data_IF_566543094713
#
_entry.id   IF_566543094713
#
_cell.length_a   1.000
_cell.length_b   1.000
_cell.length_c   1.000
_cell.angle_alpha   90.00
_cell.angle_beta   90.00
_cell.angle_gamma   90.00
#
_symmetry.space_group_name_H-M   'P 1'
#
loop_
_entity.id
_entity.type
_entity.pdbx_description
1 polymer ?
#
# COMPACT_ATOMS: atom_id res chain seq x y z
N UNK A 1 47.24 -25.34 -2.00
CA UNK A 1 46.10 -25.05 -2.23
C UNK A 1 44.70 -24.31 -0.93
N UNK A 2 45.51 -24.22 0.24
CA UNK A 2 44.27 -24.12 1.26
C UNK A 2 44.55 -22.31 2.10
N UNK A 3 45.51 -21.68 1.65
CA UNK A 3 45.99 -20.40 2.08
C UNK A 3 45.32 -19.36 1.09
N UNK A 4 45.27 -19.42 -0.28
CA UNK A 4 44.73 -18.67 -0.80
C UNK A 4 43.63 -17.92 -0.87
N UNK A 5 42.65 -18.91 -0.81
CA UNK A 5 41.14 -19.48 -0.53
C UNK A 5 40.78 -18.40 0.80
N UNK A 6 41.54 -18.36 1.28
CA UNK A 6 41.26 -17.77 3.24
C UNK A 6 41.81 -16.10 3.12
N UNK A 7 42.53 -15.57 2.23
CA UNK A 7 42.55 -13.94 1.81
C UNK A 7 41.34 -13.43 1.19
N UNK A 8 41.18 -14.64 0.11
CA UNK A 8 39.92 -13.66 -1.10
C UNK A 8 38.99 -13.29 0.16
N UNK A 9 38.54 -14.56 1.07
CA UNK A 9 37.41 -14.77 1.73
C UNK A 9 37.04 -13.66 2.70
N UNK A 10 38.79 -13.13 3.78
CA UNK A 10 39.00 -12.04 4.56
C UNK A 10 38.53 -10.78 3.60
N UNK A 11 39.56 -10.30 2.61
CA UNK A 11 39.14 -9.03 1.62
C UNK A 11 38.09 -8.71 1.16
N UNK A 12 36.62 -10.07 1.38
CA UNK A 12 35.28 -9.54 0.53
C UNK A 12 34.43 -9.06 2.73
N UNK A 13 34.81 -9.54 2.89
CA UNK A 13 34.16 -9.71 4.50
C UNK A 13 34.58 -8.17 4.76
N UNK A 14 35.94 -7.86 4.69
CA UNK A 14 36.36 -6.37 5.27
C UNK A 14 35.68 -5.40 4.00
N UNK A 15 36.00 -5.26 3.01
CA UNK A 15 34.76 -4.48 2.09
C UNK A 15 33.35 -4.18 2.50
N UNK A 16 32.86 -5.27 2.65
CA UNK A 16 31.36 -4.81 3.31
C UNK A 16 31.03 -4.46 4.82
N UNK A 17 32.09 -4.74 5.67
CA UNK A 17 31.90 -4.61 7.23
C UNK A 17 32.82 -2.56 7.05
N UNK A 18 33.52 -2.20 5.83
CA UNK A 18 33.58 -0.78 5.72
C UNK A 18 32.67 0.16 4.99
N UNK A 19 31.81 -0.64 4.32
CA UNK A 19 30.87 0.24 3.99
C UNK A 19 29.65 0.73 4.68
N UNK A 20 29.33 -0.18 6.00
CA UNK A 20 28.20 0.60 6.22
C UNK A 20 28.41 1.29 7.56
N UNK A 21 29.73 1.54 7.91
CA UNK A 21 30.13 2.58 8.88
C UNK A 21 30.23 3.69 8.33
N UNK A 22 30.14 4.77 7.73
CA UNK A 22 30.01 5.76 6.67
C UNK A 22 28.73 6.76 6.20
N UNK A 23 27.68 6.38 6.87
CA UNK A 23 26.60 6.82 6.48
C UNK A 23 25.39 7.50 7.50
N UNK A 24 25.82 7.05 8.39
CA UNK A 24 25.29 6.89 9.90
C UNK A 24 25.34 8.17 10.43
N UNK A 25 25.24 9.98 10.38
CA UNK A 25 25.22 10.86 10.83
C UNK A 25 23.68 11.14 11.53
N UNK A 26 23.26 10.52 12.93
CA UNK A 26 22.00 11.19 13.74
C UNK A 26 22.41 12.80 13.79
N UNK A 27 20.76 13.53 13.08
CA UNK A 27 21.12 14.63 13.32
C UNK A 27 20.94 14.99 14.83
N UNK A 28 21.69 16.07 15.47
CA UNK A 28 21.91 16.62 16.87
C UNK A 28 20.12 16.85 17.27
N UNK A 29 20.16 16.93 18.53
CA UNK A 29 19.12 16.82 19.17
C UNK A 29 19.01 17.85 19.58
N UNK A 30 17.48 18.77 18.94
CA UNK A 30 17.23 19.76 19.46
C UNK A 30 16.49 19.55 20.92
N UNK A 31 17.41 20.42 21.81
CA UNK A 31 16.62 20.42 22.85
C UNK A 31 15.50 21.53 23.06
N UNK A 32 14.44 21.46 22.59
CA UNK A 32 13.30 22.13 22.82
C UNK A 32 12.85 22.42 24.25
N UNK A 33 14.15 23.38 25.08
CA UNK A 33 13.42 24.33 26.54
C UNK A 33 11.94 24.69 26.24
N UNK A 34 11.36 24.08 26.82
CA UNK A 34 9.60 24.69 26.93
C UNK A 34 9.70 25.48 28.21
N UNK A 35 9.83 27.11 27.70
CA UNK A 35 9.51 27.89 28.60
C UNK A 35 8.17 27.89 29.27
N UNK A 36 7.93 27.45 30.06
CA UNK A 36 5.98 27.92 30.93
C UNK A 36 6.26 29.15 31.25
N UNK A 37 5.68 29.72 30.51
CA UNK A 37 5.24 31.36 30.77
C UNK A 37 4.10 31.05 31.70
N UNK A 38 3.99 31.14 33.22
CA UNK A 38 2.62 31.27 34.00
C UNK A 38 1.97 32.13 34.03
N UNK A 39 0.92 32.79 33.14
CA UNK A 39 0.66 34.13 33.38
C UNK A 39 -1.09 33.23 34.30
N UNK A 40 -0.75 33.95 35.43
CA UNK A 40 -1.58 33.88 36.63
C UNK A 40 -3.09 34.69 35.85
N UNK A 41 -4.02 34.29 35.27
CA UNK A 41 -5.13 34.45 35.45
C UNK A 41 -5.95 34.54 36.19
N UNK A 42 -6.47 35.79 37.62
CA UNK A 42 -7.55 35.09 38.64
C UNK A 42 -9.16 35.92 37.45
N UNK A 43 -9.45 35.32 37.95
CA UNK A 43 -10.94 34.65 37.07
C UNK A 43 -12.16 34.01 38.71
N UNK A 44 -12.78 34.99 38.92
CA UNK A 44 -14.05 34.55 40.07
C UNK A 44 -14.94 33.24 39.81
N UNK A 45 -15.73 32.45 40.04
CA UNK A 45 -16.38 31.77 40.01
C UNK A 45 -17.47 32.05 39.48
N UNK A 46 -18.04 32.16 38.37
CA UNK A 46 -19.66 32.56 37.76
C UNK A 46 -20.00 30.61 37.49
N UNK A 47 -20.99 30.15 38.12
CA UNK A 47 -21.96 29.05 38.26
C UNK A 47 -22.29 29.29 37.21
N UNK A 48 -22.94 28.68 36.23
CA UNK A 48 -23.80 28.17 34.81
C UNK A 48 -24.07 27.09 34.59
N UNK A 49 -25.56 26.81 35.15
CA UNK A 49 -26.02 25.76 35.15
C UNK A 49 -27.05 25.27 33.83
N UNK A 50 -27.02 24.02 33.16
CA UNK A 50 -27.79 23.40 32.40
C UNK A 50 -27.30 23.84 30.80
N UNK A 51 -27.41 22.92 30.10
CA UNK A 51 -27.97 21.49 29.69
C UNK A 51 -27.37 20.62 28.93
N UNK A 52 -27.27 19.09 28.92
CA UNK A 52 -26.71 17.87 28.10
C UNK A 52 -27.91 17.79 27.32
N UNK A 53 -27.33 18.43 25.87
CA UNK A 53 -28.04 17.51 24.74
C UNK A 53 -27.40 16.40 24.47
N UNK A 54 -28.38 15.39 24.82
CA UNK A 54 -27.74 14.07 24.56
C UNK A 54 -28.22 13.84 22.81
N UNK A 55 -26.86 13.67 22.20
CA UNK A 55 -27.11 13.58 20.79
C UNK A 55 -27.43 12.26 20.89
N UNK A 56 -28.58 11.83 19.97
CA UNK A 56 -28.43 10.04 19.71
C UNK A 56 -27.77 9.45 18.91
N UNK A 57 -26.87 8.29 19.49
CA UNK A 57 -26.02 7.43 19.13
C UNK A 57 -26.83 6.83 17.59
N UNK A 58 -26.50 7.18 16.60
CA UNK A 58 -26.65 6.52 14.93
C UNK A 58 -25.75 5.37 15.29
N UNK A 59 -26.61 4.29 15.62
CA UNK A 59 -25.51 3.83 15.39
C UNK A 59 -25.59 3.13 13.58
N UNK A 60 -24.40 3.26 13.98
CA UNK A 60 -23.97 2.83 12.20
C UNK A 60 -24.43 1.54 11.71
N UNK A 61 -25.04 1.06 10.95
CA UNK A 61 -25.19 -0.01 10.47
C UNK A 61 -24.16 -0.63 9.62
N UNK A 62 -23.55 -1.81 10.36
CA UNK A 62 -22.83 -2.50 9.80
C UNK A 62 -22.60 -1.97 8.00
N UNK A 63 -21.75 -1.74 7.26
CA UNK A 63 -21.26 -1.48 5.51
C UNK A 63 -21.63 -2.76 5.46
N UNK A 64 -22.89 -3.24 4.28
CA UNK A 64 -22.64 -4.21 3.88
C UNK A 64 -21.32 -5.14 3.50
N UNK A 65 -20.85 -6.42 4.04
CA UNK A 65 -19.88 -7.03 4.00
C UNK A 65 -19.55 -7.29 2.32
N UNK A 66 -19.26 -7.00 1.67
CA UNK A 66 -18.62 -7.30 0.44
C UNK A 66 -18.10 -8.62 0.27
N UNK A 67 -18.67 -9.97 -0.18
CA UNK A 67 -18.41 -11.37 0.50
C UNK A 67 -17.70 -11.67 -0.81
N UNK A 68 -16.65 -11.52 -0.99
CA UNK A 68 -15.53 -11.95 -2.24
C UNK A 68 -14.56 -13.26 -1.72
N UNK A 69 -14.79 -14.10 -2.08
CA UNK A 69 -13.92 -15.48 -1.19
C UNK A 69 -12.73 -15.27 -2.25
N UNK A 70 -11.59 -15.86 -1.44
CA UNK A 70 -10.20 -15.70 -1.49
C UNK A 70 -9.49 -16.98 -1.33
N UNK A 71 -8.58 -17.56 -1.87
CA UNK A 71 -7.49 -18.46 -1.26
C UNK A 71 -6.28 -17.91 -0.33
N UNK A 72 -7.12 -17.89 0.66
CA UNK A 72 -5.84 -17.49 1.61
C UNK A 72 -4.17 -17.86 1.49
N UNK A 73 -4.13 -19.15 0.85
CA UNK A 73 -2.22 -19.69 0.79
C UNK A 73 -1.77 -18.82 -0.11
N UNK A 74 -2.35 -18.55 -1.18
CA UNK A 74 -2.32 -17.76 -2.19
C UNK A 74 -1.80 -16.19 -2.63
N UNK A 75 -3.27 -15.66 -1.57
CA UNK A 75 -3.10 -14.56 -1.21
C UNK A 75 -1.83 -14.06 -0.33
N UNK A 76 -1.60 -15.22 0.70
CA UNK A 76 -0.16 -14.79 1.21
C UNK A 76 0.69 -14.70 0.45
N UNK A 77 0.79 -15.09 -0.43
CA UNK A 77 2.31 -15.40 -1.13
C UNK A 77 2.45 -13.61 -2.12
N UNK A 78 0.57 -13.55 -2.11
CA UNK A 78 0.35 -12.23 -3.20
C UNK A 78 1.41 -11.14 -2.22
N UNK A 79 1.41 -11.04 -0.77
CA UNK A 79 1.71 -9.84 -0.24
C UNK A 79 2.84 -10.04 -0.40
N UNK A 80 3.95 -11.45 -0.30
CA UNK A 80 5.01 -11.50 -0.39
C UNK A 80 5.62 -10.92 -1.61
N UNK A 81 5.05 -11.46 -2.82
CA UNK A 81 5.62 -10.81 -4.19
C UNK A 81 5.51 -9.40 -4.28
N UNK A 82 3.87 -8.96 -3.57
CA UNK A 82 4.04 -7.37 -3.86
C UNK A 82 5.19 -6.37 -3.01
N UNK A 83 5.59 -7.27 -2.27
CA UNK A 83 7.12 -7.09 -1.70
C UNK A 83 7.99 -6.92 -2.11
N UNK A 84 8.24 -8.30 -2.63
CA UNK A 84 9.26 -8.69 -3.46
C UNK A 84 9.73 -7.66 -4.98
N UNK A 85 8.77 -7.77 -5.52
CA UNK A 85 8.58 -6.49 -6.71
C UNK A 85 9.04 -5.26 -6.20
N UNK A 86 8.84 -5.19 -5.51
CA UNK A 86 8.92 -3.26 -4.91
C UNK A 86 8.04 -2.82 -5.28
N UNK A 87 6.89 -3.27 -5.22
CA UNK A 87 5.26 -2.40 -5.30
C UNK A 87 4.95 -1.44 -4.07
N UNK A 88 5.53 -2.22 -3.10
CA UNK A 88 5.17 -1.36 -2.31
C UNK A 88 6.51 0.31 -1.75
N UNK A 89 7.54 0.41 -2.93
CA UNK A 89 8.07 1.38 -3.19
C UNK A 89 6.92 2.82 -3.30
N UNK A 90 6.01 2.37 -3.91
CA UNK A 90 5.03 3.11 -4.26
C UNK A 90 4.02 3.08 -3.97
N UNK A 91 3.26 2.17 -3.71
CA UNK A 91 2.00 1.42 -2.88
C UNK A 91 1.62 1.00 -2.11
N UNK A 92 0.81 1.38 -0.99
CA UNK A 92 0.55 0.57 0.46
C UNK A 92 -0.99 0.01 -0.40
N UNK A 93 -1.06 -0.93 0.71
CA UNK A 93 -1.87 -1.74 0.69
C UNK A 93 -2.81 -1.91 2.35
N UNK A 94 -2.79 -1.03 2.88
CA UNK A 94 -2.76 -0.91 4.34
C UNK A 94 -3.81 -2.64 4.60
N UNK A 95 -5.04 -2.57 4.25
CA UNK A 95 -6.19 -3.83 4.93
C UNK A 95 -4.93 -4.69 4.74
N UNK A 96 -4.05 -5.38 4.31
CA UNK A 96 -2.81 -6.50 4.58
C UNK A 96 -1.98 -6.33 4.99
N UNK A 97 -1.73 -5.15 6.14
CA UNK A 97 -0.50 -4.76 7.04
C UNK A 97 0.82 -4.44 5.54
N UNK A 98 0.53 -3.39 4.71
CA UNK A 98 1.44 -3.15 4.17
C UNK A 98 0.84 -1.25 3.68
N UNK A 99 2.17 -1.17 4.74
CA UNK A 99 1.96 0.00 5.29
C UNK A 99 2.70 1.51 4.51
N UNK A 100 4.34 0.91 4.18
CA UNK A 100 5.40 1.50 3.41
C UNK A 100 5.21 1.89 2.27
N UNK A 101 4.68 3.11 1.69
CA UNK A 101 4.60 3.70 0.34
C UNK A 101 3.69 5.01 0.30
N UNK A 102 2.46 4.98 -0.76
CA UNK A 102 1.33 5.66 -0.33
C UNK A 102 1.61 7.19 -1.33
N UNK A 103 3.19 7.37 -1.32
CA UNK A 103 3.54 8.96 -1.77
C UNK A 103 3.52 9.24 -2.95
N UNK A 104 3.86 8.11 -3.68
CA UNK A 104 3.83 8.07 -5.35
C UNK A 104 2.32 7.60 -5.79
N UNK A 105 1.89 6.21 -5.43
CA UNK A 105 0.84 5.57 -6.17
C UNK A 105 -0.50 5.61 -4.85
N UNK A 106 -1.92 5.54 -5.07
CA UNK A 106 -2.26 5.17 -3.95
C UNK A 106 -2.36 4.02 -3.26
N UNK A 107 -3.54 4.07 -2.06
CA UNK A 107 -3.66 2.85 -1.34
C UNK A 107 -4.05 1.70 -1.64
N UNK A 108 -4.12 0.80 -2.11
CA UNK A 108 -4.73 -0.17 -3.41
C UNK A 108 -5.89 -1.00 -2.14
N UNK A 109 -5.78 -0.81 -1.31
CA UNK A 109 -6.97 -1.74 -0.01
C UNK A 109 -8.13 -1.76 -0.59
N UNK A 110 -8.70 -0.86 -1.52
CA UNK A 110 -10.34 -1.04 -2.23
C UNK A 110 -10.36 -0.20 -3.52
N UNK A 111 -8.64 -1.73 -3.96
CA UNK A 111 -8.85 -2.06 -5.89
C UNK A 111 -10.11 -2.45 -6.27
N UNK A 112 -10.78 -3.34 -6.32
CA UNK A 112 -11.99 -4.13 -6.24
C UNK A 112 -13.09 -3.16 -6.16
N UNK A 113 -12.92 -2.93 -5.41
CA UNK A 113 -14.53 -1.40 -5.34
C UNK A 113 -14.37 -0.03 -5.68
N UNK A 114 -12.98 0.36 -6.50
CA UNK A 114 -13.15 1.31 -7.60
C UNK A 114 -13.11 2.69 -6.92
N UNK A 115 -12.85 2.21 -5.30
CA UNK A 115 -12.23 3.10 -4.45
C UNK A 115 -10.75 3.74 -4.59
N UNK A 116 -9.92 3.61 -5.19
CA UNK A 116 -8.39 4.03 -5.21
C UNK A 116 -8.13 5.37 -6.17
N UNK A 117 -7.29 5.80 -5.68
CA UNK A 117 -6.57 7.22 -6.47
C UNK A 117 -7.87 8.32 -6.18
N UNK A 118 -8.27 8.43 -5.45
CA UNK A 118 -9.71 9.60 -5.17
C UNK A 118 -8.65 10.70 -4.05
N UNK A 119 -7.88 10.06 -3.27
CA UNK A 119 -7.18 10.74 -2.36
C UNK A 119 -6.34 12.03 -2.88
N UNK A 120 -6.48 13.16 -2.69
CA UNK A 120 -5.30 14.02 -2.46
C UNK A 120 -3.94 13.98 -2.75
N UNK A 121 -3.42 14.15 -3.85
CA UNK A 121 -1.91 13.88 -4.25
C UNK A 121 -1.36 12.67 -4.58
N UNK A 122 -2.15 11.56 -4.60
CA UNK A 122 -1.67 10.36 -5.78
C UNK A 122 -1.28 10.55 -6.93
N UNK A 123 -0.19 10.14 -7.82
CA UNK A 123 0.07 10.55 -9.00
C UNK A 123 -0.94 9.44 -9.98
N UNK A 124 -1.14 10.16 -10.54
CA UNK A 124 -2.12 9.02 -11.38
C UNK A 124 -3.75 9.51 -11.25
N UNK A 125 -4.31 9.69 -10.61
CA UNK A 125 -5.58 9.92 -10.01
C UNK A 125 -6.59 8.80 -9.64
N UNK A 126 -7.38 8.55 -10.46
CA UNK A 126 -8.62 7.40 -10.17
C UNK A 126 -8.68 6.31 -11.62
N UNK A 127 -7.21 6.16 -11.91
CA UNK A 127 -6.66 5.37 -13.08
C UNK A 127 -7.51 3.98 -13.02
N UNK A 128 -7.80 3.03 -12.13
CA UNK A 128 -8.32 1.66 -12.15
C UNK A 128 -9.75 1.71 -12.48
N UNK A 129 -10.71 3.21 -11.90
CA UNK A 129 -11.86 3.56 -12.14
C UNK A 129 -12.17 3.63 -13.69
N UNK A 130 -11.14 4.50 -13.72
CA UNK A 130 -11.27 4.81 -15.90
C UNK A 130 -10.73 3.05 -16.63
N UNK A 131 -10.01 2.09 -16.17
CA UNK A 131 -9.94 1.34 -16.45
C UNK A 131 -10.73 0.11 -16.45
N UNK A 132 -11.50 0.39 -15.77
CA UNK A 132 -12.82 -0.52 -15.25
C UNK A 132 -13.72 0.01 -16.09
N UNK A 133 -14.37 1.16 -16.03
CA UNK A 133 -14.95 1.45 -16.82
C UNK A 133 -14.75 1.87 -18.45
N UNK A 134 -14.22 1.23 -18.79
CA UNK A 134 -13.31 1.07 -20.45
C UNK A 134 -13.33 -0.19 -20.78
N UNK A 135 -13.68 -0.93 -19.26
CA UNK A 135 -13.79 -2.72 -19.97
C UNK A 135 -15.27 -3.03 -19.63
N UNK A 136 -16.39 -2.05 -19.51
CA UNK A 136 -17.58 -2.26 -19.22
C UNK A 136 -18.11 -2.26 -17.62
N UNK A 137 -17.26 -2.04 -16.67
CA UNK A 137 -17.53 -2.45 -15.48
C UNK A 137 -17.80 -0.92 -14.85
N UNK A 138 -18.98 -0.49 -14.46
CA UNK A 138 -19.07 1.28 -14.62
C UNK A 138 -19.09 1.09 -12.56
N UNK A 139 -19.53 -0.03 -11.73
CA UNK A 139 -19.68 -0.31 -10.44
C UNK A 139 -19.19 -1.27 -10.16
N UNK A 140 -17.96 -1.15 -9.73
CA UNK A 140 -16.79 -2.06 -9.46
C UNK A 140 -16.94 -2.95 -8.14
N UNK A 141 -17.91 -2.28 -7.07
CA UNK A 141 -18.63 -2.82 -5.61
C UNK A 141 -19.83 -3.40 -5.75
N UNK A 142 -20.10 -3.57 -7.11
CA UNK A 142 -21.54 -4.51 -7.32
C UNK A 142 -20.87 -5.84 -8.04
N UNK A 143 -19.55 -6.14 -8.52
CA UNK A 143 -19.08 -7.15 -8.93
C UNK A 143 -17.17 -6.98 -8.84
N UNK A 144 -17.33 -7.12 -7.47
CA UNK A 144 -15.53 -7.34 -7.51
C UNK A 144 -15.06 -8.47 -7.98
N UNK A 145 -15.73 -9.73 -8.16
CA UNK A 145 -15.06 -10.89 -8.50
C UNK A 145 -14.91 -10.70 -10.35
N UNK A 146 -15.63 -9.41 -10.97
CA UNK A 146 -15.33 -9.19 -12.42
C UNK A 146 -14.13 -8.06 -12.24
N UNK A 147 -14.58 -7.26 -11.23
CA UNK A 147 -13.18 -5.93 -11.04
C UNK A 147 -11.61 -6.67 -10.33
N UNK A 148 -11.75 -8.28 -10.32
CA UNK A 148 -10.47 -9.05 -9.91
C UNK A 148 -9.88 -9.71 -11.16
N UNK A 149 -10.36 -10.09 -11.99
CA UNK A 149 -10.62 -10.35 -13.13
C UNK A 149 -9.64 -9.64 -14.35
N UNK A 150 -10.19 -8.39 -14.15
CA UNK A 150 -9.81 -6.88 -14.70
C UNK A 150 -8.42 -6.47 -14.14
N UNK A 151 -8.23 -6.55 -13.26
CA UNK A 151 -6.98 -6.20 -12.30
C UNK A 151 -5.94 -7.52 -12.78
N UNK A 152 -6.75 -8.89 -13.08
CA UNK A 152 -6.05 -9.57 -13.60
C UNK A 152 -4.95 -9.47 -14.85
N UNK A 153 -6.22 -9.16 -15.99
CA UNK A 153 -5.74 -8.43 -17.57
C UNK A 153 -5.01 -7.09 -16.97
N UNK A 154 -5.04 -6.34 -16.60
CA UNK A 154 -4.41 -5.07 -15.92
C UNK A 154 -3.16 -5.17 -16.03
N UNK A 155 -2.68 -6.37 -14.69
CA UNK A 155 -1.38 -6.65 -14.45
C UNK A 155 -0.96 -7.55 -16.08
N UNK A 156 -1.51 -8.40 -16.27
CA UNK A 156 -1.31 -8.85 -17.44
C UNK A 156 -1.10 -8.43 -18.58
N UNK A 157 -1.50 -7.32 -18.98
CA UNK A 157 -1.95 -6.71 -20.60
C UNK A 157 -1.07 -4.94 -20.81
N UNK A 158 -1.21 -4.63 -19.58
CA UNK A 158 -1.17 -3.13 -18.90
C UNK A 158 -2.19 -2.27 -19.93
N UNK A 159 -2.24 -1.16 -19.58
CA UNK A 159 -2.72 0.10 -20.58
C UNK A 159 -2.35 1.15 -20.52
N UNK A 160 -1.25 1.05 -21.78
CA UNK A 160 -0.64 2.66 -21.95
C UNK A 160 -0.97 3.58 -22.12
N UNK A 161 -2.88 4.04 -22.19
CA UNK A 161 -3.40 4.88 -22.62
C UNK A 161 -3.42 5.64 -20.55
N UNK A 162 -3.86 4.74 -20.17
CA UNK A 162 -4.12 4.63 -18.64
C UNK A 162 -3.27 5.34 -18.07
N UNK A 163 -1.90 4.37 -18.46
CA UNK A 163 -1.38 4.14 -16.90
C UNK A 163 0.13 3.65 -17.53
N UNK A 164 0.89 5.01 -18.40
CA UNK A 164 1.79 4.06 -19.22
C UNK A 164 2.80 3.79 -18.51
N UNK A 165 3.65 4.36 -17.10
CA UNK A 165 4.45 3.74 -16.27
C UNK A 165 4.15 2.32 -15.68
N UNK A 166 3.05 2.08 -15.38
CA UNK A 166 2.64 0.85 -15.02
C UNK A 166 2.83 -0.15 -16.15
N UNK A 167 2.37 -0.04 -17.54
CA UNK A 167 2.82 -0.85 -18.60
C UNK A 167 3.97 -1.17 -18.94
N UNK A 168 5.18 -0.23 -18.31
CA UNK A 168 6.82 -0.63 -18.66
C UNK A 168 7.36 -1.42 -17.60
N UNK A 169 6.69 -1.55 -16.39
CA UNK A 169 7.22 -2.18 -15.32
C UNK A 169 6.17 -3.49 -15.53
N UNK A 170 4.86 -3.68 -16.06
CA UNK A 170 4.62 -4.98 -16.67
C UNK A 170 5.17 -5.67 -17.76
N UNK A 171 5.67 -4.86 -18.72
CA UNK A 171 6.94 -5.77 -19.72
C UNK A 171 8.38 -5.89 -19.21
N UNK A 172 8.48 -4.97 -18.15
CA UNK A 172 9.99 -5.42 -17.36
C UNK A 172 9.67 -6.96 -16.75
N UNK A 173 8.22 -6.88 -16.05
CA UNK A 173 8.01 -8.30 -15.11
C UNK A 173 8.01 -9.22 -15.82
N UNK A 174 7.36 -8.79 -17.10
CA UNK A 174 7.08 -9.78 -18.15
C UNK A 174 8.54 -10.55 -19.13
N UNK A 175 9.54 -10.18 -18.90
CA UNK A 175 10.82 -10.31 -19.14
C UNK A 175 11.61 -10.69 -18.67
N UNK A 176 11.25 -10.27 -17.13
CA UNK A 176 12.32 -10.92 -15.86
C UNK A 176 11.90 -12.43 -15.14
N UNK A 177 10.52 -12.26 -15.33
CA UNK A 177 9.62 -14.01 -14.81
C UNK A 177 9.15 -14.48 -15.79
N UNK A 178 9.28 -14.25 -17.17
CA UNK A 178 8.40 -14.80 -18.67
C UNK A 178 7.24 -15.46 -18.11
N UNK A 179 6.68 -16.77 -18.18
CA UNK A 179 5.41 -16.99 -17.97
C UNK A 179 4.98 -16.90 -16.34
N UNK A 180 6.06 -17.10 -15.57
CA UNK A 180 5.64 -16.95 -14.15
C UNK A 180 4.79 -15.23 -13.92
N UNK A 181 5.01 -14.73 -14.80
CA UNK A 181 4.29 -13.63 -14.49
C UNK A 181 2.82 -13.46 -14.24
N UNK A 182 2.88 -14.48 -15.52
CA UNK A 182 0.69 -14.44 -15.84
C UNK A 182 0.31 -15.80 -14.83
N UNK A 183 1.38 -16.67 -14.60
CA UNK A 183 0.66 -17.90 -14.09
C UNK A 183 1.00 -18.16 -12.76
N UNK A 184 1.74 -17.71 -12.25
CA UNK A 184 2.12 -17.33 -10.98
C UNK A 184 1.93 -15.83 -10.10
N UNK A 185 2.66 -14.77 -10.29
CA UNK A 185 2.72 -13.57 -9.37
C UNK A 185 1.08 -13.28 -9.73
N UNK A 186 0.53 -12.65 -10.91
CA UNK A 186 -0.42 -12.16 -11.06
C UNK A 186 -1.74 -12.58 -10.45
N UNK A 187 -1.99 -14.08 -10.36
CA UNK A 187 -2.94 -14.53 -9.43
C UNK A 187 -2.95 -14.38 -8.16
N UNK A 188 -1.37 -14.70 -7.36
CA UNK A 188 -1.40 -14.21 -6.46
C UNK A 188 -1.58 -12.91 -5.54
N UNK A 189 -1.17 -11.82 -6.28
CA UNK A 189 -1.40 -10.01 -6.15
C UNK A 189 -2.99 -10.25 -6.46
N UNK A 190 -3.90 -10.93 -7.47
CA UNK A 190 -5.40 -10.87 -7.02
C UNK A 190 -6.16 -10.94 -6.39
N UNK A 191 -5.90 -12.11 -5.77
CA UNK A 191 -5.70 -12.88 -4.41
C UNK A 191 -5.83 -12.23 -3.09
N UNK A 192 -4.57 -11.11 -2.97
CA UNK A 192 -4.10 -10.53 -2.52
C UNK A 192 -5.19 -9.31 -2.23
N UNK A 193 -5.45 -8.68 -3.41
CA UNK A 193 -6.78 -7.77 -3.39
C UNK A 193 -7.85 -8.29 -2.51
N UNK A 194 -8.48 -9.31 -3.03
CA UNK A 194 -9.55 -9.98 -2.74
C UNK A 194 -9.39 -10.01 -1.32
N UNK A 195 -8.48 -10.63 -0.55
CA UNK A 195 -8.08 -10.66 0.65
C UNK A 195 -8.26 -8.93 1.54
N UNK A 196 -7.90 -8.52 0.81
CA UNK A 196 -7.66 -6.96 1.12
C UNK A 196 -9.67 -6.39 1.75
N UNK A 197 -10.01 -6.86 0.18
CA UNK A 197 -11.91 -6.20 0.31
C UNK A 197 -12.69 -7.39 1.39
N UNK A 198 -12.20 -8.53 1.44
CA UNK A 198 -12.89 -9.67 2.53
C UNK A 198 -12.63 -9.32 3.73
N UNK A 199 -12.07 -8.65 4.40
CA UNK A 199 -11.35 -8.13 5.65
C UNK A 199 -12.13 -6.74 6.38
N UNK A 200 -13.12 -6.55 5.73
CA UNK A 200 -14.10 -5.31 5.42
C UNK A 200 -15.63 -5.57 5.63
#
# INVERSE_FOLDING_TARGET
MAKEAIYVIIAIVGIIIGALAFTYSPPPATVTETRTTATTITESPTTVTAGQTSTPATTTAPAPSVKVQYNADLAKKGVEYFKQLACNACHTVKAVGIEVGGNIGPDLSQTLLGNVGIEKGTAGGPIMMKYFEKNGLTNPAADPNKAAQLIAKFLTEGDKELAPTMSVQIEAFKKQYGDKWASEYVPALVEMFKMAVAGK
#
